data_IF_910278030514
#
_entry.id   IF_910278030514
#
_cell.length_a   1.000
_cell.length_b   1.000
_cell.length_c   1.000
_cell.angle_alpha   90.00
_cell.angle_beta   90.00
_cell.angle_gamma   90.00
#
_symmetry.space_group_name_H-M   'P 1'
#
loop_
_entity.id
_entity.type
_entity.pdbx_description
1 polymer ?
#
# COMPACT_ATOMS: atom_id res chain seq x y z
N UNK A 1 3.38 -19.87 -11.18
CA UNK A 1 4.13 -19.22 -9.38
C UNK A 1 4.06 -17.49 -10.16
N UNK A 2 4.40 -17.08 -10.95
CA UNK A 2 4.15 -15.44 -11.39
C UNK A 2 3.08 -14.63 -11.27
N UNK A 3 1.48 -15.71 -11.72
CA UNK A 3 0.62 -15.05 -11.46
C UNK A 3 0.05 -14.99 -10.09
N UNK A 4 0.17 -16.27 -9.20
CA UNK A 4 -0.66 -16.21 -7.68
C UNK A 4 0.57 -15.14 -6.64
N UNK A 5 1.87 -15.49 -7.24
CA UNK A 5 2.86 -14.04 -6.56
C UNK A 5 1.68 -12.29 -6.48
N UNK A 6 1.81 -12.26 -8.42
CA UNK A 6 0.67 -10.91 -8.41
C UNK A 6 -0.46 -10.76 -7.88
N UNK A 7 -1.21 -11.99 -7.98
CA UNK A 7 -2.82 -11.81 -7.38
C UNK A 7 -2.64 -11.73 -5.82
N UNK A 8 -1.51 -12.05 -5.11
CA UNK A 8 -1.04 -12.50 -3.37
C UNK A 8 -0.87 -10.44 -3.53
N UNK A 9 0.11 -10.14 -4.43
CA UNK A 9 0.62 -8.64 -4.33
C UNK A 9 -0.41 -7.76 -4.33
N UNK A 10 -1.60 -7.79 -4.94
CA UNK A 10 -2.53 -6.60 -5.22
C UNK A 10 -3.80 -7.15 -3.89
N UNK A 11 -4.08 -8.03 -3.50
CA UNK A 11 -4.97 -8.67 -2.42
C UNK A 11 -3.99 -7.91 -1.31
N UNK A 12 -3.08 -8.08 -0.98
CA UNK A 12 -1.80 -7.60 0.17
C UNK A 12 -2.04 -5.56 -0.07
N UNK A 13 -1.61 -5.15 -1.20
CA UNK A 13 -1.95 -3.80 -1.16
C UNK A 13 -3.74 -3.20 -0.58
N UNK A 14 -4.38 -3.84 -1.70
CA UNK A 14 -6.05 -3.53 -1.01
C UNK A 14 -6.21 -3.67 0.78
N UNK A 15 -5.52 -4.80 1.18
CA UNK A 15 -5.60 -4.78 2.42
C UNK A 15 -4.60 -3.97 3.36
N UNK A 16 -3.79 -2.80 2.67
CA UNK A 16 -2.96 -2.05 3.80
C UNK A 16 -3.92 -0.68 3.44
N UNK A 17 -4.62 -0.65 1.91
CA UNK A 17 -5.06 0.52 1.57
C UNK A 17 -6.76 0.62 2.16
N UNK A 18 -7.02 -0.64 3.19
CA UNK A 18 -8.71 -0.78 3.79
C UNK A 18 -8.18 -0.39 5.39
N UNK A 19 -6.57 -0.82 5.53
CA UNK A 19 -6.23 -0.48 7.04
C UNK A 19 -6.00 1.35 7.03
N UNK A 20 -5.12 1.39 6.24
CA UNK A 20 -4.78 2.61 6.19
C UNK A 20 -5.91 3.69 5.96
N UNK A 21 -6.75 3.25 5.69
CA UNK A 21 -8.44 4.35 5.37
C UNK A 21 -8.53 4.05 7.07
N UNK A 22 -9.09 2.72 7.65
CA UNK A 22 -9.64 2.85 8.95
C UNK A 22 -8.55 3.59 10.06
N UNK A 23 -7.51 3.27 10.12
CA UNK A 23 -6.52 4.78 11.12
C UNK A 23 -6.84 5.53 10.74
N UNK A 24 -7.10 6.60 9.31
CA UNK A 24 -7.18 7.57 9.43
C UNK A 24 -8.46 7.83 9.68
N UNK A 25 -9.88 7.10 9.61
CA UNK A 25 -10.89 7.85 9.94
C UNK A 25 -11.22 7.52 11.44
N UNK A 26 -11.00 6.40 12.03
CA UNK A 26 -10.95 6.02 13.54
C UNK A 26 -10.24 6.72 14.49
N UNK A 27 -8.84 7.26 14.13
CA UNK A 27 -7.86 7.94 14.89
C UNK A 27 -8.06 9.39 14.90
N UNK A 28 -9.10 9.94 14.21
CA UNK A 28 -9.28 11.43 13.93
C UNK A 28 -8.85 12.56 14.67
N UNK A 29 -8.71 12.35 16.05
CA UNK A 29 -8.61 13.21 16.93
C UNK A 29 -7.25 12.95 17.39
N UNK A 30 -6.57 12.05 16.74
CA UNK A 30 -5.32 12.14 16.89
C UNK A 30 -3.92 12.29 15.89
N UNK A 31 -3.64 13.38 15.66
CA UNK A 31 -2.93 13.64 14.74
C UNK A 31 -1.73 12.60 14.06
N UNK A 32 -1.13 11.93 15.14
CA UNK A 32 0.01 11.36 14.51
C UNK A 32 -0.82 10.16 13.86
N UNK A 33 -1.85 9.21 14.76
CA UNK A 33 -2.72 8.11 13.92
C UNK A 33 -2.47 8.65 12.50
N UNK A 34 -3.19 9.82 12.15
CA UNK A 34 -3.67 10.72 10.47
C UNK A 34 -2.21 10.27 9.94
N UNK A 35 -1.24 10.66 10.03
CA UNK A 35 0.16 10.73 9.73
C UNK A 35 0.34 9.13 9.34
N UNK A 36 0.27 8.24 10.63
CA UNK A 36 0.47 6.81 10.05
C UNK A 36 -0.19 6.56 8.87
N UNK A 37 -1.75 6.67 9.20
CA UNK A 37 -2.26 6.21 7.93
C UNK A 37 -1.93 6.82 6.49
N UNK A 38 -1.58 8.23 6.61
CA UNK A 38 -0.94 8.58 4.95
C UNK A 38 0.11 7.85 4.59
N UNK A 39 1.39 7.74 5.59
CA UNK A 39 2.42 7.04 5.48
C UNK A 39 2.16 5.72 5.08
N UNK A 40 1.30 4.92 5.47
CA UNK A 40 0.98 3.56 4.88
C UNK A 40 0.52 3.96 3.05
N UNK A 41 -0.45 4.87 2.61
CA UNK A 41 -1.04 4.85 1.59
C UNK A 41 0.33 5.12 0.74
N UNK A 42 1.11 6.67 0.85
CA UNK A 42 2.40 6.42 0.51
C UNK A 42 3.32 5.55 0.62
N UNK A 43 3.59 4.97 1.53
CA UNK A 43 4.46 3.78 0.69
C UNK A 43 3.86 2.88 -0.34
N UNK A 44 2.21 2.31 -0.14
CA UNK A 44 1.87 1.51 -0.74
C UNK A 44 1.93 1.84 -2.28
N UNK A 45 1.63 2.70 -2.76
CA UNK A 45 1.86 3.91 -4.30
C UNK A 45 3.50 3.84 -4.70
N UNK A 46 4.46 4.27 -3.34
CA UNK A 46 5.77 4.37 -4.07
C UNK A 46 6.04 2.91 -3.98
N UNK A 47 5.79 1.78 -3.23
CA UNK A 47 6.58 0.62 -3.75
C UNK A 47 5.35 0.05 -5.04
N UNK A 48 4.37 0.25 -5.68
CA UNK A 48 4.12 -0.07 -6.64
C UNK A 48 4.38 0.44 -7.60
N UNK A 49 5.59 2.01 -7.58
CA UNK A 49 6.16 2.59 -8.57
C UNK A 49 7.23 1.77 -8.59
N UNK A 50 7.88 1.36 -7.98
CA UNK A 50 9.16 1.21 -8.04
C UNK A 50 8.92 -0.74 -8.84
N UNK A 51 7.84 -1.34 -7.97
CA UNK A 51 7.71 -2.35 -8.78
C UNK A 51 7.30 -2.66 -10.02
N UNK A 52 6.44 -1.54 -10.49
CA UNK A 52 6.45 -1.06 -12.36
C UNK A 52 8.08 -1.27 -12.97
N UNK A 53 8.76 -0.51 -11.97
CA UNK A 53 9.85 0.01 -12.93
C UNK A 53 10.87 -1.60 -12.96
N UNK A 54 10.81 -1.75 -11.96
CA UNK A 54 11.39 -3.10 -11.77
C UNK A 54 11.05 -4.32 -12.57
N UNK A 55 9.90 -4.47 -12.88
CA UNK A 55 9.16 -5.70 -14.06
C UNK A 55 9.48 -4.97 -15.31
N UNK A 56 9.48 -3.27 -15.86
CA UNK A 56 10.09 -3.45 -17.26
C UNK A 56 11.39 -3.60 -17.87
N UNK A 57 12.52 -3.35 -16.77
CA UNK A 57 13.92 -3.68 -17.12
C UNK A 57 14.15 -5.36 -17.34
N UNK A 58 13.46 -6.10 -16.74
CA UNK A 58 13.52 -7.63 -17.16
C UNK A 58 12.57 -8.31 -18.20
N UNK A 59 12.28 -7.06 -19.05
CA UNK A 59 12.01 -7.20 -20.53
C UNK A 59 12.50 -7.41 -21.31
#
# INVERSE_FOLDING_TARGET
MKKFIFLADIILRLLFMVWAWYVYTNYWADNRMKWVGLSMVAFNIITMFFDSNYHKLKK
#
